data_IF_120222499522
#
_entry.id   IF_120222499522
#
_cell.length_a   1.000
_cell.length_b   1.000
_cell.length_c   1.000
_cell.angle_alpha   90.00
_cell.angle_beta   90.00
_cell.angle_gamma   90.00
#
_symmetry.space_group_name_H-M   'P 1'
#
loop_
_entity.id
_entity.type
_entity.pdbx_description
1 polymer ?
#
# COMPACT_ATOMS: atom_id res chain seq x y z
N UNK A 1 -11.94 1.79 16.61
CA UNK A 1 -13.31 2.00 15.63
C UNK A 1 -13.45 2.66 14.97
N UNK A 2 -13.26 4.31 14.88
CA UNK A 2 -13.53 5.41 14.30
C UNK A 2 -12.54 5.13 12.59
N UNK A 3 -11.17 4.41 12.45
CA UNK A 3 -10.82 4.17 12.01
C UNK A 3 -11.19 2.66 10.89
N UNK A 4 -11.84 2.17 11.32
CA UNK A 4 -13.00 0.73 10.85
C UNK A 4 -13.85 1.36 9.99
N UNK A 5 -14.39 2.53 10.54
CA UNK A 5 -15.87 2.93 9.54
C UNK A 5 -15.24 3.99 8.95
N UNK A 6 -14.14 4.76 8.61
CA UNK A 6 -14.11 5.63 8.10
C UNK A 6 -13.41 5.12 6.73
N UNK A 7 -12.33 3.64 7.06
CA UNK A 7 -12.16 2.59 6.40
C UNK A 7 -13.35 2.05 5.21
N UNK A 8 -14.34 1.76 5.93
CA UNK A 8 -15.27 0.95 4.62
C UNK A 8 -15.99 1.93 4.34
N UNK A 9 -16.30 3.63 4.46
CA UNK A 9 -16.63 4.55 3.41
C UNK A 9 -16.30 5.25 2.69
N UNK A 10 -14.58 5.11 2.77
CA UNK A 10 -14.16 6.46 2.07
C UNK A 10 -12.81 4.96 2.21
N UNK A 11 -11.86 5.71 0.95
CA UNK A 11 -10.40 5.61 0.18
C UNK A 11 -9.77 6.68 0.84
N UNK A 12 -9.55 7.53 1.02
CA UNK A 12 -8.43 8.65 1.84
C UNK A 12 -7.15 7.99 2.69
N UNK A 13 -6.05 8.23 2.59
CA UNK A 13 -5.26 8.50 3.34
C UNK A 13 -5.51 8.71 4.80
N UNK A 14 -5.28 7.71 5.72
CA UNK A 14 -5.20 7.77 7.14
C UNK A 14 -4.48 7.80 8.24
N UNK A 15 -4.27 8.80 8.95
CA UNK A 15 -2.72 9.03 9.82
C UNK A 15 -2.84 8.92 10.89
N UNK A 16 -2.80 8.38 11.78
CA UNK A 16 -3.22 7.55 12.88
C UNK A 16 -1.74 8.80 14.02
N UNK A 17 -2.23 9.22 15.09
CA UNK A 17 -2.01 10.08 15.70
C UNK A 17 -2.03 9.36 17.94
N UNK A 18 -1.00 8.33 17.77
CA UNK A 18 -0.83 8.13 18.75
C UNK A 18 -0.02 8.12 20.21
N UNK A 19 -0.30 8.12 21.39
CA UNK A 19 0.24 7.96 22.80
C UNK A 19 1.54 6.85 22.95
N UNK A 20 0.87 5.64 21.96
CA UNK A 20 1.19 4.54 22.27
C UNK A 20 2.67 4.15 21.33
N UNK A 21 3.65 3.56 21.73
CA UNK A 21 4.84 3.70 21.44
C UNK A 21 5.52 1.84 20.97
N UNK A 22 4.26 0.76 21.74
CA UNK A 22 4.17 -0.51 21.60
C UNK A 22 4.41 -0.55 20.12
N UNK A 23 5.58 -1.73 19.92
CA UNK A 23 5.34 -2.28 18.46
C UNK A 23 3.73 -2.75 18.07
N UNK A 24 3.43 -3.66 19.24
CA UNK A 24 2.21 -4.38 18.89
C UNK A 24 1.15 -3.55 18.97
N UNK A 25 0.93 -2.49 19.29
CA UNK A 25 0.02 -1.22 19.19
C UNK A 25 -0.03 -0.59 17.87
N UNK A 26 1.51 -0.27 17.00
CA UNK A 26 1.13 0.14 16.07
C UNK A 26 1.16 -1.20 14.77
N UNK A 27 1.14 -2.28 15.06
CA UNK A 27 0.66 -3.74 14.33
C UNK A 27 -1.18 -3.28 14.26
N UNK A 28 -1.64 -3.19 15.58
CA UNK A 28 -3.14 -3.17 15.57
C UNK A 28 -3.62 -1.73 15.09
N UNK A 29 -3.31 -0.83 15.20
CA UNK A 29 -3.28 0.66 14.05
C UNK A 29 -3.41 0.17 13.03
N UNK A 30 -2.58 -0.06 12.23
CA UNK A 30 -2.18 -0.30 11.13
C UNK A 30 -3.32 -1.88 10.19
N UNK A 31 -3.42 -2.82 11.32
CA UNK A 31 -4.18 -3.32 10.75
C UNK A 31 -5.67 -3.27 10.92
N UNK A 32 -6.39 -2.28 11.78
CA UNK A 32 -7.81 -1.52 11.57
C UNK A 32 -7.70 -0.55 10.31
N UNK A 33 -6.42 -0.57 9.24
CA UNK A 33 -6.47 0.23 8.65
C UNK A 33 -6.09 1.63 8.34
N UNK A 34 -5.26 2.21 8.86
CA UNK A 34 -4.39 3.21 8.93
C UNK A 34 -3.38 2.61 7.94
N UNK A 35 -3.38 4.12 7.04
CA UNK A 35 -2.11 4.41 6.25
C UNK A 35 -0.74 4.62 6.82
N UNK A 36 -0.43 4.86 8.11
CA UNK A 36 0.54 6.13 8.45
C UNK A 36 0.09 5.70 9.92
N UNK A 37 1.28 6.26 10.98
CA UNK A 37 1.06 6.62 12.47
C UNK A 37 2.04 7.56 12.70
N UNK A 38 1.68 8.86 13.69
CA UNK A 38 3.23 9.48 14.14
C UNK A 38 2.61 9.11 15.76
N UNK A 39 3.68 8.71 16.68
CA UNK A 39 3.69 8.60 17.86
C UNK A 39 3.71 9.87 18.88
N UNK A 40 3.16 9.83 19.57
CA UNK A 40 3.17 11.22 20.78
C UNK A 40 4.69 11.12 21.63
N UNK A 41 5.11 12.03 21.89
CA UNK A 41 5.42 13.50 21.50
C UNK A 41 5.75 13.64 20.20
N UNK A 42 5.27 14.39 19.25
CA UNK A 42 5.76 14.66 17.85
C UNK A 42 5.64 16.45 17.91
N UNK A 43 6.66 16.29 16.53
CA UNK A 43 6.45 17.92 16.34
C UNK A 43 5.74 18.22 15.07
N UNK A 44 5.29 19.49 15.01
CA UNK A 44 4.28 19.83 14.28
C UNK A 44 4.77 19.87 12.64
N UNK A 45 6.37 20.17 12.68
CA UNK A 45 7.05 19.98 11.45
C UNK A 45 6.83 18.64 10.85
N UNK A 46 6.50 17.47 11.67
CA UNK A 46 6.80 16.46 11.11
C UNK A 46 5.28 16.01 10.81
N UNK A 47 4.44 16.48 11.44
CA UNK A 47 2.67 15.99 11.09
C UNK A 47 2.88 17.07 9.79
N UNK A 48 2.89 17.77 9.90
CA UNK A 48 3.00 18.53 8.40
C UNK A 48 3.60 18.15 7.16
N UNK A 49 5.13 17.79 7.64
CA UNK A 49 5.50 17.37 6.17
C UNK A 49 5.07 15.83 6.04
N UNK A 50 4.73 15.02 6.98
CA UNK A 50 3.71 13.28 6.81
C UNK A 50 2.32 13.91 5.75
N UNK A 51 1.40 14.95 6.25
CA UNK A 51 -0.03 15.15 5.55
C UNK A 51 0.52 15.85 4.08
N UNK A 52 1.23 16.70 3.99
CA UNK A 52 2.18 17.71 2.95
C UNK A 52 2.64 16.01 2.07
N UNK A 53 3.82 15.13 2.35
CA UNK A 53 3.16 14.01 1.44
C UNK A 53 2.17 13.33 0.82
N UNK A 54 1.49 12.62 1.97
CA UNK A 54 0.52 11.97 1.41
C UNK A 54 -0.62 12.99 0.63
N UNK A 55 -0.68 13.92 0.78
CA UNK A 55 -1.44 15.45 -0.04
C UNK A 55 -0.62 14.77 -1.50
N UNK A 56 0.28 15.26 -1.21
CA UNK A 56 1.03 15.91 -2.65
C UNK A 56 1.09 14.33 -3.44
N UNK A 57 1.41 13.16 -2.88
CA UNK A 57 1.22 12.02 -3.86
C UNK A 57 0.30 11.79 -4.18
N UNK A 58 -1.33 11.88 -3.75
CA UNK A 58 -2.62 12.20 -3.96
C UNK A 58 -2.38 12.77 -5.58
N UNK A 59 -1.87 14.15 -5.13
CA UNK A 59 -2.48 15.16 -6.18
C UNK A 59 -1.16 15.04 -7.58
N UNK A 60 -0.22 14.55 -7.10
CA UNK A 60 0.22 14.14 -8.71
C UNK A 60 -0.36 12.68 -9.56
N UNK A 61 -0.45 11.75 -8.61
CA UNK A 61 -1.16 10.56 -9.20
C UNK A 61 -2.39 11.35 -10.12
N UNK A 62 -3.42 11.97 -9.02
CA UNK A 62 -4.67 12.50 -9.94
C UNK A 62 -4.30 13.64 -11.22
N UNK A 63 -3.00 14.53 -10.96
CA UNK A 63 -2.82 15.19 -12.25
C UNK A 63 -2.34 14.25 -13.47
N UNK A 64 -1.60 12.56 -12.94
CA UNK A 64 -1.03 11.76 -13.78
C UNK A 64 -2.33 11.17 -14.52
N UNK A 65 -3.69 10.71 -14.06
CA UNK A 65 -5.04 10.77 -14.18
C UNK A 65 -5.49 11.51 -15.34
N UNK A 66 -5.61 12.77 -14.96
CA UNK A 66 -6.33 13.62 -15.66
C UNK A 66 -5.43 14.07 -17.28
N UNK A 67 -4.08 14.15 -17.05
CA UNK A 67 -3.17 14.03 -18.10
C UNK A 67 -3.54 12.92 -18.91
N UNK A 68 -3.37 11.73 -18.65
CA UNK A 68 -3.74 10.42 -19.32
C UNK A 68 -5.20 10.08 -19.72
N UNK A 69 -6.06 10.84 -19.47
CA UNK A 69 -7.44 10.95 -19.70
C UNK A 69 -7.72 11.13 -21.35
N UNK A 70 -6.90 11.93 -21.55
CA UNK A 70 -7.23 12.83 -23.10
C UNK A 70 -6.61 11.82 -24.73
N UNK A 71 -5.55 11.42 -24.26
CA UNK A 71 -4.19 11.06 -25.36
C UNK A 71 -3.49 9.79 -25.08
N UNK A 72 -3.43 9.37 -23.82
CA UNK A 72 -2.37 7.85 -23.47
C UNK A 72 -2.80 6.69 -23.61
N UNK A 73 -2.08 5.78 -23.97
CA UNK A 73 -2.55 4.47 -24.03
C UNK A 73 -2.79 3.60 -22.77
N UNK A 74 -3.54 3.07 -22.43
CA UNK A 74 -4.22 1.95 -21.54
C UNK A 74 -3.15 1.36 -20.63
N UNK A 75 -1.98 2.14 -19.94
CA UNK A 75 -0.98 1.40 -19.42
C UNK A 75 -1.69 0.21 -18.05
N UNK A 76 -2.06 -1.11 -18.68
CA UNK A 76 -2.29 -2.12 -17.65
C UNK A 76 -1.02 -3.19 -17.72
N UNK A 77 -0.94 -3.53 -16.89
CA UNK A 77 -0.20 -4.85 -16.04
C UNK A 77 -0.87 -5.91 -16.05
N UNK A 78 -1.28 -6.81 -16.46
CA UNK A 78 -1.75 -8.56 -16.83
C UNK A 78 -0.58 -9.10 -16.24
N UNK A 79 -1.23 -10.57 -15.07
CA UNK A 79 -0.75 -11.43 -14.85
C UNK A 79 -1.53 -12.25 -14.42
N UNK A 80 -1.81 -13.61 -14.93
CA UNK A 80 -2.88 -14.35 -15.31
C UNK A 80 -4.23 -13.40 -15.71
N UNK A 81 -5.16 -13.97 -14.52
CA UNK A 81 -6.29 -13.50 -14.18
C UNK A 81 -6.12 -11.98 -13.28
N UNK A 82 -4.95 -11.62 -12.72
CA UNK A 82 -5.00 -10.69 -12.06
C UNK A 82 -4.34 -9.50 -12.99
N UNK A 83 -4.98 -8.07 -13.17
CA UNK A 83 -5.06 -6.91 -14.17
C UNK A 83 -5.30 -5.56 -13.02
N UNK A 84 -4.19 -5.12 -13.65
CA UNK A 84 -3.40 -3.29 -12.73
C UNK A 84 -4.07 -2.87 -14.18
N UNK A 85 -5.12 -1.51 -13.80
CA UNK A 85 -5.09 -0.40 -14.64
C UNK A 85 -4.23 0.73 -14.15
N UNK A 86 -3.34 0.89 -14.50
CA UNK A 86 -2.08 2.47 -14.41
C UNK A 86 -3.45 3.52 -14.20
N UNK A 87 -4.07 3.91 -15.29
CA UNK A 87 -4.34 4.94 -15.81
C UNK A 87 -5.54 5.34 -14.83
N UNK A 88 -6.20 3.97 -14.20
CA UNK A 88 -7.29 4.55 -13.39
C UNK A 88 -7.06 3.75 -12.38
N UNK A 89 -5.92 3.54 -11.77
CA UNK A 89 -5.59 2.82 -10.29
C UNK A 89 -6.47 2.03 -10.04
N UNK A 90 -7.08 1.30 -10.90
CA UNK A 90 -7.60 -0.24 -10.39
C UNK A 90 -7.01 -1.09 -10.63
N UNK A 91 -7.50 -2.28 -9.49
CA UNK A 91 -7.34 -3.60 -9.91
C UNK A 91 -8.48 -4.56 -10.43
N UNK A 92 -8.29 -5.81 -11.11
CA UNK A 92 -9.57 -6.45 -11.36
C UNK A 92 -8.55 -8.04 -10.87
N UNK A 93 -9.45 -9.01 -10.56
CA UNK A 93 -9.34 -10.48 -10.34
C UNK A 93 -10.69 -10.79 -10.97
N UNK A 94 -10.14 -11.94 -12.13
CA UNK A 94 -11.16 -12.85 -12.54
C UNK A 94 -12.23 -11.78 -13.45
N UNK A 95 -11.82 -10.96 -13.57
CA UNK A 95 -12.78 -9.84 -13.99
C UNK A 95 -13.56 -9.29 -13.52
N UNK A 96 -13.27 -9.39 -12.29
CA UNK A 96 -14.07 -8.60 -11.13
C UNK A 96 -13.03 -7.51 -10.34
N UNK A 97 -13.87 -6.37 -10.25
CA UNK A 97 -13.26 -4.97 -9.75
C UNK A 97 -12.44 -5.49 -8.42
N UNK A 98 -11.76 -5.25 -7.83
CA UNK A 98 -10.95 -5.84 -6.64
C UNK A 98 -10.55 -4.59 -5.96
N UNK A 99 -11.31 -4.23 -4.56
CA UNK A 99 -11.34 -2.84 -4.00
C UNK A 99 -10.23 -2.86 -3.31
N UNK A 100 -9.00 -2.37 -3.63
CA UNK A 100 -8.00 -1.95 -2.86
C UNK A 100 -7.39 -0.65 -2.63
N UNK A 101 -6.73 -0.57 -1.27
CA UNK A 101 -6.45 0.77 -0.06
C UNK A 101 -5.67 1.09 -1.31
N UNK A 102 -5.44 2.71 -1.52
CA UNK A 102 -3.99 3.16 -1.67
C UNK A 102 -2.98 2.57 -1.80
N UNK A 103 -2.87 2.21 -0.27
CA UNK A 103 -1.18 1.28 0.03
C UNK A 103 -1.13 0.58 -0.58
N UNK A 104 -1.92 -0.24 -0.69
CA UNK A 104 -2.40 -1.77 -1.02
C UNK A 104 -2.30 -1.55 -2.24
N UNK A 105 -2.57 -0.89 -3.22
CA UNK A 105 -2.61 -0.76 -4.90
C UNK A 105 -1.41 -0.08 -5.31
N UNK A 106 -0.37 0.64 -4.32
CA UNK A 106 1.06 1.53 -4.42
C UNK A 106 2.06 0.23 -4.46
N UNK A 107 1.76 -0.74 -3.30
CA UNK A 107 2.51 -1.93 -2.78
C UNK A 107 2.16 -3.11 -3.92
N UNK A 108 1.13 -3.09 -4.47
CA UNK A 108 1.09 -4.14 -5.41
C UNK A 108 1.66 -3.87 -6.59
N UNK A 109 1.52 -2.52 -7.44
CA UNK A 109 1.69 -2.30 -8.04
C UNK A 109 3.50 -1.97 -8.69
N UNK A 110 4.18 -1.39 -7.29
CA UNK A 110 5.71 -1.79 -7.50
C UNK A 110 6.20 -3.07 -6.77
N UNK A 111 5.42 -3.78 -6.45
CA UNK A 111 5.88 -5.49 -6.78
C UNK A 111 5.77 -5.99 -8.05
N UNK A 112 4.71 -5.84 -8.62
CA UNK A 112 4.07 -5.90 -10.02
C UNK A 112 5.21 -5.04 -10.86
N UNK A 113 5.62 -4.35 -10.62
CA UNK A 113 7.13 -3.49 -11.72
C UNK A 113 8.14 -4.45 -11.41
N UNK A 114 8.54 -5.13 -10.66
CA UNK A 114 9.53 -5.50 -10.05
C UNK A 114 9.69 -7.06 -10.15
N UNK A 115 8.59 -7.50 -11.26
CA UNK A 115 8.57 -9.22 -10.95
C UNK A 115 9.69 -9.89 -10.95
N UNK A 116 9.85 -11.04 -10.04
CA UNK A 116 10.88 -12.02 -9.81
C UNK A 116 11.95 -11.51 -9.16
N UNK A 117 11.85 -10.17 -8.53
CA UNK A 117 13.07 -9.78 -7.58
C UNK A 117 12.55 -10.16 -6.14
N UNK A 118 13.73 -10.26 -5.16
CA UNK A 118 13.49 -10.33 -3.78
C UNK A 118 13.78 -8.70 -3.90
N UNK A 119 12.52 -8.16 -3.31
CA UNK A 119 13.07 -6.72 -2.52
C UNK A 119 13.12 -7.18 -0.69
N UNK A 120 13.91 -6.03 -0.54
CA UNK A 120 13.54 -6.30 0.99
C UNK A 120 12.27 -5.21 2.08
N UNK A 121 12.11 -5.78 3.06
CA UNK A 121 11.10 -4.97 3.63
C UNK A 121 11.47 -3.30 3.50
N UNK A 122 12.34 -3.15 4.27
CA UNK A 122 13.14 -1.71 3.99
C UNK A 122 13.15 -0.83 2.81
N UNK A 123 13.34 -1.45 1.68
CA UNK A 123 13.29 -1.30 0.03
C UNK A 123 12.15 -0.54 -0.07
N UNK A 124 10.74 -1.67 0.07
CA UNK A 124 9.05 -1.67 0.24
C UNK A 124 8.82 -0.58 0.54
N UNK A 125 9.42 -0.46 2.11
CA UNK A 125 8.68 0.39 2.84
C UNK A 125 9.29 1.86 1.92
N UNK A 126 10.23 2.22 2.36
CA UNK A 126 10.88 3.56 1.57
C UNK A 126 10.29 3.67 0.44
N UNK A 127 10.31 3.03 -0.69
CA UNK A 127 9.00 3.21 -1.72
C UNK A 127 8.21 3.60 -1.70
N UNK A 128 7.44 2.94 -1.08
CA UNK A 128 5.83 3.02 -1.03
C UNK A 128 5.40 3.73 -0.17
N UNK A 129 6.07 3.91 1.30
CA UNK A 129 5.66 4.69 2.38
C UNK A 129 6.92 5.70 1.90
N UNK A 130 7.85 6.21 1.88
CA UNK A 130 8.61 7.05 1.94
C UNK A 130 10.12 7.03 2.73
N UNK A 131 11.10 8.06 2.48
CA UNK A 131 11.85 8.01 3.50
C UNK A 131 11.98 8.64 4.68
N UNK A 132 10.33 10.11 5.10
CA UNK A 132 10.76 10.38 6.38
C UNK A 132 9.86 9.36 7.17
N UNK A 133 9.11 7.62 6.68
CA UNK A 133 8.24 6.84 7.18
C UNK A 133 9.18 6.51 8.40
N UNK A 134 8.57 6.51 9.73
CA UNK A 134 9.27 6.23 10.97
C UNK A 134 8.50 5.19 11.59
N UNK A 135 7.45 4.58 10.99
CA UNK A 135 6.84 2.82 11.05
C UNK A 135 7.67 1.96 10.46
N UNK A 136 8.10 1.11 11.58
CA UNK A 136 8.90 -0.48 11.53
C UNK A 136 8.25 -1.22 10.48
N UNK A 137 9.35 -2.10 9.73
CA UNK A 137 9.17 -3.01 8.46
C UNK A 137 7.83 -3.73 8.51
N UNK A 138 7.24 -4.01 9.83
CA UNK A 138 5.96 -4.73 9.88
C UNK A 138 5.20 -4.22 9.38
N UNK A 139 4.94 -2.59 8.98
CA UNK A 139 4.12 -2.03 8.07
C UNK A 139 4.05 -2.99 6.67
N UNK A 140 5.03 -3.27 6.24
CA UNK A 140 4.69 -3.96 4.85
C UNK A 140 4.75 -5.43 5.12
N UNK A 141 4.40 -6.18 6.16
CA UNK A 141 3.88 -7.60 6.48
C UNK A 141 2.76 -7.44 6.39
N UNK A 142 2.07 -6.51 7.04
CA UNK A 142 0.58 -6.06 7.49
C UNK A 142 -0.27 -5.97 6.43
N UNK A 143 0.27 -4.87 5.43
CA UNK A 143 -0.26 -4.65 3.77
C UNK A 143 -0.09 -6.08 2.79
N UNK A 144 1.24 -6.82 2.88
CA UNK A 144 1.45 -8.01 2.06
C UNK A 144 0.34 -9.01 2.71
N UNK A 145 -0.10 -9.17 3.96
CA UNK A 145 -1.02 -9.75 4.36
C UNK A 145 -2.28 -9.74 3.80
N UNK A 146 -2.67 -8.27 4.07
CA UNK A 146 -4.18 -7.80 3.39
C UNK A 146 -3.93 -8.43 1.76
N UNK A 147 -2.73 -8.07 1.22
CA UNK A 147 -2.88 -8.53 -0.26
C UNK A 147 -3.07 -9.65 -0.58
N UNK A 148 -2.57 -10.63 -0.02
CA UNK A 148 -2.60 -12.35 -0.12
C UNK A 148 -4.03 -12.51 -0.07
N UNK A 149 -4.78 -12.06 1.29
CA UNK A 149 -6.17 -12.21 1.71
C UNK A 149 -7.14 -12.00 0.63
N UNK A 150 -6.43 -10.87 -0.87
CA UNK A 150 -7.42 -10.48 -1.76
C UNK A 150 -6.77 -11.10 -3.26
N UNK A 151 -5.75 -11.40 -3.55
CA UNK A 151 -5.36 -11.62 -4.82
C UNK A 151 -4.91 -13.30 -4.69
N UNK A 152 -4.35 -14.20 -3.44
CA UNK A 152 -4.21 -15.51 -3.18
C UNK A 152 -5.70 -16.24 -3.33
N UNK A 153 -5.30 -17.48 -4.10
CA UNK A 153 -6.25 -18.74 -3.94
C UNK A 153 -6.14 -19.39 -2.75
N UNK A 154 -5.02 -19.37 -1.66
CA UNK A 154 -4.52 -19.38 -0.53
C UNK A 154 -3.96 -18.19 0.08
N UNK A 155 -4.13 -17.86 0.87
CA UNK A 155 -3.28 -16.84 1.25
C UNK A 155 -2.09 -17.61 2.31
N UNK A 156 -2.30 -18.35 3.02
CA UNK A 156 -1.10 -19.58 3.84
C UNK A 156 -0.54 -20.04 3.14
N UNK A 157 -0.63 -20.19 1.64
CA UNK A 157 -0.06 -20.72 0.53
C UNK A 157 0.07 -19.94 -0.92
N UNK A 158 0.84 -19.07 -0.52
CA UNK A 158 0.92 -17.73 -1.37
C UNK A 158 1.27 -18.24 -2.53
N UNK A 159 0.98 -17.87 -3.56
CA UNK A 159 1.74 -18.18 -5.51
C UNK A 159 2.03 -17.01 -6.18
N UNK A 160 1.39 -15.72 -5.63
CA UNK A 160 1.73 -14.60 -6.46
C UNK A 160 2.60 -13.86 -5.77
N UNK A 161 2.57 -13.30 -4.19
CA UNK A 161 3.65 -13.09 -3.29
C UNK A 161 4.19 -13.97 -2.14
N UNK A 162 5.57 -14.46 -3.21
CA UNK A 162 6.15 -15.03 -2.31
C UNK A 162 7.23 -14.34 -1.36
N UNK A 163 7.20 -15.37 0.25
CA UNK A 163 8.02 -15.01 1.12
C UNK A 163 9.44 -15.23 0.84
N UNK A 164 10.39 -14.35 0.65
CA UNK A 164 11.86 -14.70 0.66
C UNK A 164 12.35 -15.02 1.48
N UNK A 165 12.71 -15.84 2.62
CA UNK A 165 13.30 -15.87 3.35
C UNK A 165 14.49 -15.05 4.02
N UNK A 166 14.40 -14.39 5.17
CA UNK A 166 15.83 -13.52 5.36
C UNK A 166 16.17 -11.73 4.29
N UNK A 167 15.12 -12.49 3.28
CA UNK A 167 14.97 -10.62 2.38
C UNK A 167 13.61 -9.93 2.61
N UNK A 168 12.93 -10.76 1.92
CA UNK A 168 11.61 -9.90 2.10
C UNK A 168 10.54 -10.46 1.23
N UNK A 169 10.00 -10.02 0.06
CA UNK A 169 8.94 -10.37 -0.20
C UNK A 169 9.23 -10.13 -2.50
N UNK A 170 8.57 -11.11 -3.02
CA UNK A 170 8.98 -11.82 -4.32
C UNK A 170 7.69 -11.50 -4.91
N UNK A 171 7.46 -10.83 -5.89
CA UNK A 171 5.68 -11.00 -6.95
C UNK A 171 6.09 -11.84 -7.76
N UNK A 172 5.41 -12.89 -8.22
CA UNK A 172 5.51 -13.79 -9.15
C UNK A 172 4.50 -13.60 -10.45
N UNK A 173 3.45 -13.22 -10.00
CA UNK A 173 2.10 -12.66 -11.15
C UNK A 173 0.72 -13.85 -11.11
#
# INVERSE_FOLDING_TARGET
EVCRILRQEMNIPILMLTARDDEIDRVIGLEIGADDYITKPFSMRELLARVKAHLRRERLIRAEVDAAQETAPKEVLQFGNLVLDLTRREARLDDHPLPLKPKEFELLLFLARHRGQALTREFLLQRVWGWEFSGGTRTVDVHIRWLRERIETDPANPTRIITVRGSGYRFEG
#
